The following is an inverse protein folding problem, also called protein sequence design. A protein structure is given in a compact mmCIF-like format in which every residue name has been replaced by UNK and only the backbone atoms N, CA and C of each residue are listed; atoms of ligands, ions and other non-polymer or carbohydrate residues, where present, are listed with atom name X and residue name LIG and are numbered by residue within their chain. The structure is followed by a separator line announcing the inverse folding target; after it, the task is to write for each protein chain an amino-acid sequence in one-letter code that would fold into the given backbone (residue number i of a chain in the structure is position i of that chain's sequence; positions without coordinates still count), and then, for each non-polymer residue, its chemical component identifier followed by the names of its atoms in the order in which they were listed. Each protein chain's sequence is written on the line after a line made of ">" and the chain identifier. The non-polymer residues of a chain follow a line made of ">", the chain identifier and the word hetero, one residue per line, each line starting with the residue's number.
data_IF_632569794652
#
_entry.id   IF_632569794652
#
_cell.length_a   1.000
_cell.length_b   1.000
_cell.length_c   1.000
_cell.angle_alpha   90.00
_cell.angle_beta   90.00
_cell.angle_gamma   90.00
#
_symmetry.space_group_name_H-M   'P 1'
#
loop_
_entity.id
_entity.type
_entity.pdbx_description
1 polymer ?
#
# COMPACT_ATOMS: atom_id res chain seq x y z
N UNK A 1 -5.14 -13.74 8.65
CA UNK A 1 -4.86 -13.61 7.68
C UNK A 1 -2.81 -13.57 7.98
N UNK A 2 -2.16 -13.99 7.75
CA UNK A 2 -0.68 -14.09 8.28
C UNK A 2 0.01 -12.99 6.73
N UNK A 3 -0.45 -12.89 5.66
CA UNK A 3 -0.37 -12.43 4.47
C UNK A 3 -1.01 -10.88 4.66
N UNK A 4 0.19 -10.19 4.92
CA UNK A 4 -0.29 -8.80 5.18
C UNK A 4 -0.60 -7.69 4.37
N UNK A 5 0.62 -7.68 3.32
CA UNK A 5 0.92 -7.16 2.08
C UNK A 5 1.56 -7.75 0.89
N UNK A 6 1.39 -7.54 -0.41
CA UNK A 6 1.92 -8.20 -1.50
C UNK A 6 2.01 -7.06 -2.24
N UNK A 7 3.05 -6.96 -3.59
CA UNK A 7 3.55 -6.27 -4.58
C UNK A 7 4.21 -7.47 -5.86
N UNK A 8 4.11 -6.91 -6.88
CA UNK A 8 4.56 -7.16 -7.70
C UNK A 8 5.26 -6.05 -8.48
N UNK A 9 6.46 -5.52 -8.81
CA UNK A 9 7.31 -4.63 -9.42
C UNK A 9 8.08 -5.03 -10.43
N UNK A 10 8.72 -4.37 -11.14
CA UNK A 10 10.18 -4.53 -11.87
C UNK A 10 10.64 -3.00 -11.74
N UNK A 11 12.22 -3.60 -11.20
CA UNK A 11 13.54 -2.90 -10.56
C UNK A 11 12.66 -1.53 -9.74
N UNK A 12 12.32 -0.32 -9.97
CA UNK A 12 11.58 0.54 -8.70
C UNK A 12 9.99 0.63 -8.72
N UNK A 13 9.75 0.24 -10.16
CA UNK A 13 8.07 0.31 -10.54
C UNK A 13 7.03 -0.91 -9.89
N UNK A 14 6.36 -0.31 -9.44
CA UNK A 14 5.26 -0.84 -8.61
C UNK A 14 4.37 -0.84 -9.68
N UNK A 15 4.23 -2.27 -10.21
CA UNK A 15 3.26 -2.65 -11.26
C UNK A 15 1.63 -3.25 -10.77
N UNK A 16 1.56 -3.89 -9.29
CA UNK A 16 0.81 -4.07 -8.85
C UNK A 16 -0.17 -4.46 -7.24
N UNK A 17 -0.16 -3.69 -6.38
CA UNK A 17 0.20 -4.06 -4.92
C UNK A 17 -1.17 -4.37 -4.22
N UNK A 18 -1.30 -5.04 -3.47
CA UNK A 18 -2.84 -4.86 -2.07
C UNK A 18 -2.19 -5.18 -1.34
N UNK A 19 -3.03 -4.55 0.05
CA UNK A 19 -2.42 -4.58 2.00
C UNK A 19 -4.33 -5.16 2.31
N UNK A 20 -4.30 -6.31 2.79
CA UNK A 20 -4.93 -6.39 3.84
C UNK A 20 -5.27 -6.38 4.84
N UNK A 21 -4.54 -4.90 5.51
CA UNK A 21 -4.62 -4.63 6.67
C UNK A 21 -4.09 -3.01 6.46
N UNK A 22 -4.87 -2.12 7.13
CA UNK A 22 -4.76 -0.77 7.13
C UNK A 22 -4.63 -0.57 8.49
N UNK A 23 -3.61 0.44 8.81
CA UNK A 23 -3.19 0.91 10.16
C UNK A 23 -2.01 1.62 10.22
N UNK A 24 -1.36 2.08 11.36
CA UNK A 24 -0.37 2.66 11.44
C UNK A 24 0.89 1.20 12.10
N UNK A 25 2.26 1.48 11.86
CA UNK A 25 2.96 0.36 11.99
C UNK A 25 2.73 -0.33 13.26
N UNK A 26 2.45 0.08 14.16
CA UNK A 26 2.42 -0.57 15.37
C UNK A 26 1.04 -1.52 15.54
N UNK A 27 -0.23 -0.75 14.83
CA UNK A 27 -1.14 -2.34 14.54
C UNK A 27 -0.72 -3.14 13.43
N UNK A 28 0.41 -2.90 12.56
CA UNK A 28 0.94 -3.84 11.69
C UNK A 28 1.91 -5.03 12.52
N UNK A 29 2.16 -4.15 13.54
CA UNK A 29 3.26 -5.07 14.20
C UNK A 29 2.42 -6.24 14.83
N UNK A 30 1.44 -5.64 15.95
CA UNK A 30 0.60 -6.52 16.75
C UNK A 30 0.45 -7.09 15.80
N UNK A 31 -0.40 -7.52 14.61
CA UNK A 31 -0.73 -8.62 13.87
C UNK A 31 0.37 -9.09 13.20
N UNK A 32 1.55 -9.07 13.49
CA UNK A 32 2.51 -9.92 12.60
C UNK A 32 3.49 -10.74 13.56
N UNK A 33 3.87 -10.13 15.00
CA UNK A 33 4.31 -10.75 16.63
C UNK A 33 3.73 -12.46 16.90
N UNK A 34 2.47 -12.73 16.63
CA UNK A 34 2.02 -13.36 17.32
C UNK A 34 2.07 -14.56 15.66
N UNK A 35 2.08 -14.33 14.60
CA UNK A 35 1.91 -15.33 14.14
C UNK A 35 3.30 -16.09 13.25
N UNK A 36 3.35 -17.57 13.87
CA UNK A 36 3.92 -18.42 13.16
C UNK A 36 3.41 -18.63 11.63
N UNK A 37 3.81 -17.88 10.84
CA UNK A 37 4.08 -18.02 8.87
C UNK A 37 5.04 -18.95 8.14
N UNK A 38 4.56 -20.75 8.13
CA UNK A 38 5.52 -21.47 7.58
C UNK A 38 5.91 -20.40 6.61
N UNK A 39 7.06 -20.66 5.81
CA UNK A 39 7.68 -20.04 4.98
C UNK A 39 7.64 -20.87 3.87
N UNK A 40 7.24 -21.97 3.67
CA UNK A 40 6.65 -22.82 2.34
C UNK A 40 5.52 -22.62 1.90
N UNK A 41 4.57 -22.00 2.91
CA UNK A 41 3.20 -21.06 2.63
C UNK A 41 3.32 -20.03 1.75
N UNK A 42 4.28 -19.10 2.13
CA UNK A 42 5.43 -17.95 1.28
C UNK A 42 5.54 -18.06 0.23
N UNK A 43 6.44 -19.22 -0.36
CA UNK A 43 6.95 -19.33 -1.18
C UNK A 43 6.16 -19.97 -2.54
N UNK A 44 5.00 -20.89 -1.98
CA UNK A 44 3.74 -21.50 -3.29
C UNK A 44 2.92 -20.24 -3.38
N UNK A 45 2.94 -19.46 -2.62
CA UNK A 45 2.00 -18.13 -2.87
C UNK A 45 2.95 -17.21 -3.69
N UNK A 46 3.90 -16.89 -3.60
CA UNK A 46 4.96 -15.85 -4.72
C UNK A 46 5.12 -16.91 -5.87
N UNK A 47 4.72 -18.13 -6.00
CA UNK A 47 5.05 -18.99 -7.07
C UNK A 47 4.03 -18.91 -8.22
N UNK A 48 2.63 -19.28 -7.31
CA UNK A 48 1.39 -18.85 -7.57
C UNK A 48 0.83 -17.55 -8.13
N UNK A 49 1.48 -16.45 -7.26
CA UNK A 49 1.26 -14.52 -8.11
C UNK A 49 1.96 -14.38 -9.33
N UNK A 50 3.24 -15.16 -9.31
CA UNK A 50 4.44 -14.99 -10.55
C UNK A 50 3.96 -15.92 -11.55
N UNK A 51 3.29 -17.22 -11.81
CA UNK A 51 2.65 -18.12 -12.71
C UNK A 51 1.54 -17.58 -13.42
N UNK A 52 0.67 -16.72 -12.45
CA UNK A 52 -0.66 -16.08 -13.04
C UNK A 52 0.02 -14.50 -13.31
N UNK A 53 0.72 -13.39 -12.79
CA UNK A 53 1.21 -12.86 -13.18
C UNK A 53 2.34 -12.65 -14.51
N UNK A 54 2.67 -13.80 -15.00
CA UNK A 54 3.31 -14.17 -16.14
C UNK A 54 2.58 -14.62 -17.33
N UNK A 55 1.77 -15.72 -16.76
CA UNK A 55 0.66 -15.80 -17.99
C UNK A 55 -0.26 -14.80 -18.34
N UNK A 56 -0.41 -13.68 -17.39
CA UNK A 56 -1.46 -12.43 -17.77
C UNK A 56 -0.73 -11.43 -18.74
N UNK A 57 0.41 -11.50 -17.83
CA UNK A 57 0.81 -9.69 -18.36
C UNK A 57 2.93 -10.07 -18.84
N UNK A 58 3.34 -11.27 -18.71
CA UNK A 58 4.49 -11.66 -18.93
C UNK A 58 5.25 -10.72 -19.96
N UNK A 59 4.79 -10.38 -21.18
CA UNK A 59 5.27 -9.66 -22.31
C UNK A 59 4.84 -8.39 -21.75
N UNK A 60 3.68 -7.87 -21.40
CA UNK A 60 3.55 -6.28 -21.14
C UNK A 60 4.03 -5.60 -20.15
N UNK A 61 4.61 -6.54 -18.57
CA UNK A 61 4.96 -6.22 -17.94
C UNK A 61 6.50 -5.48 -17.81
N UNK A 62 7.33 -5.56 -19.06
CA UNK A 62 8.42 -5.42 -18.90
C UNK A 62 8.72 -3.62 -19.99
N UNK A 63 7.57 -3.09 -20.25
CA UNK A 63 7.32 -1.53 -20.30
C UNK A 63 6.21 -0.73 -20.06
N UNK A 64 5.23 -1.60 -19.15
CA UNK A 64 4.57 -1.20 -18.66
C UNK A 64 4.59 0.18 -17.54
N UNK A 65 3.81 0.79 -17.21
CA UNK A 65 3.90 2.39 -16.46
C UNK A 65 3.91 1.48 -15.23
N UNK A 66 4.00 2.29 -13.87
CA UNK A 66 3.49 2.11 -12.41
C UNK A 66 1.67 2.29 -12.45
N UNK A 67 1.87 1.34 -11.43
CA UNK A 67 0.46 1.14 -11.14
C UNK A 67 -0.34 0.54 -12.45
N UNK A 68 0.07 0.24 -13.74
CA UNK A 68 -0.65 -0.17 -14.97
C UNK A 68 -1.46 -1.74 -14.66
N UNK A 69 -1.41 -2.41 -13.81
CA UNK A 69 -1.33 -3.94 -13.47
C UNK A 69 -3.08 -3.81 -12.43
N UNK A 70 -2.73 -2.45 -11.52
CA UNK A 70 -2.88 -2.62 -10.36
C UNK A 70 -4.66 -2.94 -10.17
N UNK A 71 -5.40 -2.09 -11.26
CA UNK A 71 -7.07 -2.51 -10.75
C UNK A 71 -7.70 -4.15 -11.39
N UNK A 72 -6.79 -4.50 -12.04
CA UNK A 72 -7.34 -5.71 -12.21
C UNK A 72 -6.55 -7.48 -11.03
N UNK A 73 -4.83 -6.85 -11.13
CA UNK A 73 -4.36 -7.83 -10.61
C UNK A 73 -4.05 -7.69 -8.71
N UNK A 74 -4.69 -6.61 -8.10
CA UNK A 74 -5.10 -6.01 -6.40
C UNK A 74 -6.05 -7.39 -6.54
N UNK A 75 -6.96 -7.60 -7.65
CA UNK A 75 -7.77 -8.47 -6.97
C UNK A 75 -7.66 -9.85 -7.14
N UNK A 76 -6.54 -10.28 -7.98
CA UNK A 76 -6.17 -11.61 -7.45
C UNK A 76 -4.73 -11.52 -6.47
N UNK A 77 -4.44 -10.65 -6.34
CA UNK A 77 -3.28 -10.98 -4.97
C UNK A 77 -3.93 -10.60 -3.78
N UNK A 78 -5.20 -10.00 -3.60
CA UNK A 78 -6.36 -9.97 -2.22
C UNK A 78 -7.00 -11.51 -2.04
N UNK A 79 -7.68 -12.35 -3.13
CA UNK A 79 -7.75 -13.76 -3.16
C UNK A 79 -6.97 -14.69 -2.81
N UNK A 80 -5.57 -14.50 -3.52
CA UNK A 80 -4.89 -15.61 -3.11
C UNK A 80 -3.85 -15.55 -2.02
N UNK A 81 -3.87 -13.82 -1.69
CA UNK A 81 -3.74 -13.52 0.12
C UNK A 81 -4.41 -14.18 0.99
N UNK A 82 -5.79 -14.50 0.91
CA UNK A 82 -6.83 -14.77 1.54
C UNK A 82 -6.82 -16.10 1.57
N UNK A 83 -6.62 -16.88 0.13
CA UNK A 83 -6.40 -18.43 0.14
C UNK A 83 -5.40 -19.08 1.13
N UNK A 84 -4.22 -18.39 0.96
CA UNK A 84 -2.93 -19.00 1.66
C UNK A 84 -2.92 -18.71 2.43
N UNK A 85 -3.25 -17.62 3.25
CA UNK A 85 -3.53 -17.34 5.04
C UNK A 85 -4.60 -18.33 5.41
N UNK A 86 -5.31 -18.55 5.16
CA UNK A 86 -6.45 -19.29 5.60
C UNK A 86 -6.58 -20.83 5.17
N UNK A 87 -5.92 -21.27 4.45
CA UNK A 87 -5.36 -22.70 4.15
C UNK A 87 -4.73 -23.31 5.79
N UNK A 88 -5.74 -24.57 5.68
CA UNK A 88 -4.85 -25.35 6.90
C UNK A 88 -4.23 -26.39 7.05
N UNK A 89 -3.67 -26.64 5.40
CA UNK A 89 -2.79 -27.51 5.12
C UNK A 89 -1.84 -27.16 3.86
N UNK A 90 -0.69 -26.51 4.24
CA UNK A 90 0.51 -26.32 3.10
C UNK A 90 0.83 -27.48 2.79
N UNK A 91 0.95 -28.56 2.69
CA UNK A 91 1.09 -30.40 2.04
C UNK A 91 0.21 -30.43 0.66
N UNK A 92 -1.53 -29.96 1.59
CA UNK A 92 -2.16 -30.30 0.46
C UNK A 92 -2.28 -29.00 -0.85
N UNK A 93 -2.00 -28.07 -0.37
CA UNK A 93 -1.84 -27.33 -1.52
C UNK A 93 -0.28 -27.35 -2.36
N UNK A 94 0.55 -27.34 -1.75
CA UNK A 94 1.91 -27.73 -2.50
C UNK A 94 2.46 -29.41 -3.46
N UNK A 95 1.47 -30.47 -2.86
CA UNK A 95 0.96 -31.38 -4.02
C UNK A 95 0.16 -31.33 -4.93
N UNK A 96 -0.84 -30.47 -4.82
CA UNK A 96 -1.41 -29.93 -6.35
C UNK A 96 -1.02 -29.16 -6.78
N UNK A 97 -0.03 -28.12 -6.56
CA UNK A 97 1.64 -27.40 -7.48
C UNK A 97 2.34 -28.63 -7.67
N UNK A 98 2.75 -29.22 -6.95
CA UNK A 98 3.87 -30.32 -7.41
C UNK A 98 5.50 -29.41 -6.99
N UNK A 99 5.06 -28.31 -6.02
CA UNK A 99 6.30 -27.79 -5.97
C UNK A 99 7.35 -27.85 -4.87
N UNK A 100 7.21 -29.24 -3.90
CA UNK A 100 7.29 -29.47 -2.80
C UNK A 100 9.12 -29.66 -2.69
N UNK A 101 9.41 -30.11 -3.86
CA UNK A 101 11.06 -30.25 -4.05
C UNK A 101 11.84 -29.23 -4.28
N UNK A 102 11.15 -28.12 -5.20
CA UNK A 102 11.84 -26.86 -5.34
C UNK A 102 11.60 -25.90 -4.61
N UNK A 103 10.87 -26.28 -3.45
CA UNK A 103 10.73 -25.31 -2.06
C UNK A 103 12.30 -25.62 -1.49
N UNK A 104 12.44 -26.94 -1.13
CA UNK A 104 13.58 -27.31 -0.49
C UNK A 104 15.35 -26.89 -0.32
N UNK A 105 15.15 -26.34 -1.82
CA UNK A 105 16.47 -25.54 -2.12
C UNK A 105 16.41 -24.52 -2.43
N UNK A 106 15.53 -23.76 -2.12
CA UNK A 106 15.32 -22.25 -2.32
C UNK A 106 16.68 -21.66 -1.20
N UNK A 107 17.21 -20.83 -1.69
CA UNK A 107 18.26 -20.13 -0.76
C UNK A 107 17.48 -18.83 0.16
N UNK A 108 17.37 -18.86 1.26
CA UNK A 108 17.40 -17.58 2.12
C UNK A 108 18.41 -16.86 1.84
N UNK A 109 18.67 -15.80 0.81
CA UNK A 109 19.41 -14.84 1.39
C UNK A 109 18.95 -14.12 2.55
N UNK A 110 19.67 -14.08 3.69
CA UNK A 110 19.29 -13.38 4.49
C UNK A 110 19.21 -11.75 3.39
N UNK A 111 18.94 -10.33 3.97
CA UNK A 111 18.56 -8.96 3.94
C UNK A 111 19.89 -9.01 4.42
N UNK A 112 21.49 -9.50 4.67
CA UNK A 112 22.54 -8.75 4.79
C UNK A 112 22.94 -7.94 4.24
N UNK A 113 22.22 -7.24 3.36
CA UNK A 113 22.67 -6.04 3.16
C UNK A 113 22.27 -4.55 3.44
N UNK A 114 21.48 -5.14 4.58
CA UNK A 114 21.25 -3.50 5.09
C UNK A 114 21.98 -3.29 6.74
N UNK A 115 23.51 -3.83 6.62
CA UNK A 115 23.97 -3.51 7.21
C UNK A 115 24.89 -2.32 8.14
N UNK A 116 24.92 -1.61 6.45
CA UNK A 116 25.38 -0.97 5.97
C UNK A 116 24.16 0.59 6.36
N UNK A 117 23.48 0.39 6.63
CA UNK A 117 21.99 1.39 6.40
C UNK A 117 21.23 1.23 8.28
N UNK A 118 22.71 1.27 9.01
CA UNK A 118 22.02 0.54 10.86
C UNK A 118 21.88 2.17 11.09
N UNK A 119 21.67 3.62 10.91
CA UNK A 119 21.32 4.26 11.23
C UNK A 119 20.23 4.80 10.51
N UNK A 120 19.54 5.45 11.18
CA UNK A 120 17.63 6.27 10.67
C UNK A 120 16.59 5.13 10.99
N UNK A 121 16.52 4.16 11.65
CA UNK A 121 14.91 3.46 12.45
C UNK A 121 14.34 4.79 13.52
N UNK A 122 15.49 5.49 13.99
CA UNK A 122 14.96 6.22 15.39
C UNK A 122 14.73 7.65 14.49
N UNK A 123 14.67 8.50 13.24
CA UNK A 123 14.66 9.37 12.48
C UNK A 123 13.11 9.02 11.48
N UNK A 124 12.36 8.23 11.49
CA UNK A 124 11.37 7.90 10.57
C UNK A 124 10.57 8.29 12.06
N UNK A 125 10.35 8.07 13.25
CA UNK A 125 9.27 7.76 14.09
C UNK A 125 9.15 9.24 14.01
N UNK A 126 9.76 9.92 13.99
CA UNK A 126 10.11 11.82 14.55
C UNK A 126 9.66 12.29 12.82
N UNK A 127 9.92 11.76 11.74
CA UNK A 127 9.12 12.56 10.83
C UNK A 127 7.70 12.11 10.27
N UNK A 128 7.16 11.16 11.41
CA UNK A 128 5.82 10.21 11.07
C UNK A 128 5.05 11.52 11.27
N UNK A 129 5.36 11.44 13.22
CA UNK A 129 4.40 12.35 13.86
C UNK A 129 4.75 13.59 13.91
N UNK A 130 5.61 14.31 13.00
CA UNK A 130 5.48 15.81 12.40
C UNK A 130 4.58 16.14 11.08
N UNK A 131 4.90 14.99 10.33
CA UNK A 131 3.64 15.13 9.03
C UNK A 131 2.30 14.32 9.21
N UNK A 132 2.02 13.95 10.65
CA UNK A 132 0.89 13.92 10.98
C UNK A 132 0.40 15.19 11.39
N UNK A 133 1.10 16.04 12.35
CA UNK A 133 1.29 17.20 13.04
C UNK A 133 1.23 18.03 12.06
N UNK A 134 1.38 18.39 11.04
CA UNK A 134 1.64 18.81 9.58
C UNK A 134 0.02 18.93 8.80
N UNK A 135 -0.02 17.56 8.62
CA UNK A 135 -1.91 17.20 8.15
C UNK A 135 -2.58 17.64 8.81
N UNK A 136 -2.65 17.44 9.90
CA UNK A 136 -4.18 18.12 11.02
C UNK A 136 -3.79 19.93 10.77
N UNK A 137 -3.03 20.35 11.28
CA UNK A 137 -2.49 21.81 10.86
C UNK A 137 -3.43 22.53 9.34
N UNK A 138 -2.21 21.89 8.42
CA UNK A 138 -2.93 21.83 6.69
C UNK A 138 -4.69 21.29 6.48
N UNK A 139 -5.28 20.85 7.71
CA UNK A 139 -6.65 20.05 7.40
C UNK A 139 -7.28 21.75 8.14
N UNK A 140 -7.16 22.24 8.96
CA UNK A 140 -7.25 23.34 10.05
C UNK A 140 -6.97 24.46 9.14
N UNK A 141 -6.07 24.79 8.84
CA UNK A 141 -5.40 25.75 7.59
C UNK A 141 -6.18 26.17 6.56
N UNK A 142 -6.39 25.01 5.78
CA UNK A 142 -8.21 24.90 4.52
C UNK A 142 -8.90 24.99 5.08
N UNK A 143 -9.64 24.66 6.11
CA UNK A 143 -10.88 24.92 6.42
C UNK A 143 -11.15 26.29 7.27
N UNK A 144 -10.20 26.90 7.75
CA UNK A 144 -10.02 28.76 8.08
C UNK A 144 -9.79 29.46 7.01
N UNK A 145 -9.23 28.97 5.58
CA UNK A 145 -8.90 29.85 4.27
C UNK A 145 -10.48 29.63 3.73
N UNK A 146 -10.94 28.36 3.81
CA UNK A 146 -11.92 28.63 2.97
C UNK A 146 -13.57 29.40 3.99
N UNK A 147 -13.25 29.32 5.09
CA UNK A 147 -14.10 30.48 5.59
C UNK A 147 -13.92 31.87 5.42
N UNK A 148 -13.23 31.78 5.19
CA UNK A 148 -12.23 33.68 5.48
C UNK A 148 -12.47 34.16 3.63
N UNK A 149 -12.92 32.85 2.66
CA UNK A 149 -12.53 33.57 1.60
C UNK A 149 -13.91 33.44 1.23
N UNK A 150 -14.99 32.52 1.92
CA UNK A 150 -16.27 32.87 2.31
C UNK A 150 -16.93 33.84 2.51
N UNK A 151 -16.01 34.61 3.64
CA UNK A 151 -16.66 35.92 4.10
C UNK A 151 -16.49 37.00 3.44
N UNK A 152 -14.69 36.39 2.78
CA UNK A 152 -14.23 37.77 1.67
C UNK A 152 -15.36 38.08 0.54
N UNK A 153 -15.87 36.97 0.27
CA UNK A 153 -16.70 36.82 -1.45
C UNK A 153 -18.60 38.00 -0.61
N UNK A 154 -19.17 37.28 0.35
CA UNK A 154 -19.74 38.00 1.31
C UNK A 154 -20.06 39.41 1.28
N UNK A 155 -18.40 39.90 1.69
CA UNK A 155 -18.60 41.69 1.51
C UNK A 155 -18.43 41.97 0.49
N UNK A 156 -17.62 41.30 -0.35
CA UNK A 156 -18.14 42.17 -2.14
C UNK A 156 -19.22 41.88 -2.42
N UNK A 157 -20.27 41.22 -2.33
CA UNK A 157 -21.47 41.15 -3.04
C UNK A 157 -21.97 42.27 -2.12
N UNK A 158 -22.07 42.84 -1.01
CA UNK A 158 -22.41 43.88 -0.04
C UNK A 158 -22.10 45.06 -0.93
N UNK A 159 -21.02 45.46 -1.17
CA UNK A 159 -20.33 46.39 -1.88
C UNK A 159 -21.22 46.79 -2.92
N UNK A 160 -20.64 45.38 -3.99
CA UNK A 160 -21.16 45.81 -5.24
C UNK A 160 -22.99 46.12 -5.19
N UNK A 161 -23.54 45.49 -4.19
CA UNK A 161 -25.21 46.00 -3.85
C UNK A 161 -25.35 47.44 -3.37
N UNK A 162 -24.74 47.64 -2.69
CA UNK A 162 -24.65 49.45 -2.26
C UNK A 162 -24.07 50.14 -3.22
N UNK A 163 -23.55 49.62 -4.29
CA UNK A 163 -22.75 50.76 -5.28
C UNK A 163 -24.20 50.60 -6.22
N UNK A 164 -24.65 49.83 -6.51
CA UNK A 164 -25.80 49.51 -7.53
C UNK A 164 -26.95 50.22 -7.01
N UNK A 165 -27.30 50.18 -5.95
CA UNK A 165 -28.73 50.82 -5.29
C UNK A 165 -28.42 51.73 -5.48
N UNK A 166 -27.21 52.98 -5.21
CA UNK A 166 -26.77 54.03 -4.63
C UNK A 166 -26.51 54.49 -6.74
N UNK A 167 -26.68 54.03 -7.69
CA UNK A 167 -26.61 54.36 -8.85
C UNK A 167 -27.50 54.19 -9.55
N UNK A 168 -28.77 53.82 -8.83
CA UNK A 168 -30.07 53.94 -9.65
C UNK A 168 -31.25 54.44 -8.47
N UNK A 169 -30.68 55.16 -7.97
CA UNK A 169 -31.68 56.25 -6.62
C UNK A 169 -30.68 57.25 -6.82
#
# INVERSE_FOLDING_TARGET
>A
MPILFAVVARQTNILAKFASCVGNFQEVIDQILPKDFERSRAFLFLNEIKRRFQGSYGSRAHTALPFAMNSEFSRVLANEMKHFSEAKDVDSIAKVQGELDELKHIMVQNIESLTERGEHLDLLVDKAENLNANSVTFRTKSRTLARTLYWKNIKLYVIIGISVLKHFF
#
